data_IF_047700658665
#
_entry.id   IF_047700658665
#
_cell.length_a   1.000
_cell.length_b   1.000
_cell.length_c   1.000
_cell.angle_alpha   90.00
_cell.angle_beta   90.00
_cell.angle_gamma   90.00
#
_symmetry.space_group_name_H-M   'P 1'
#
loop_
_entity.id
_entity.type
_entity.pdbx_description
1 polymer ?
#
# COMPACT_ATOMS: atom_id res chain seq x y z
N UNK A 1 4.18 -0.96 -14.25
CA UNK A 1 3.04 0.33 -14.68
C UNK A 1 3.12 0.72 -13.17
N UNK A 2 2.77 2.26 -12.76
CA UNK A 2 2.81 2.78 -11.86
C UNK A 2 1.39 3.01 -11.70
N UNK A 3 1.00 2.44 -10.60
CA UNK A 3 -0.43 3.00 -9.61
C UNK A 3 -0.44 4.38 -9.46
N UNK A 4 -0.07 4.95 -8.95
CA UNK A 4 -0.06 6.33 -8.75
C UNK A 4 -0.46 7.23 -10.27
N UNK A 5 -0.29 6.59 -11.27
CA UNK A 5 -0.38 7.08 -12.63
C UNK A 5 -1.76 6.75 -13.53
N UNK A 6 -2.69 6.25 -12.85
CA UNK A 6 -3.53 5.90 -13.34
C UNK A 6 -4.66 7.03 -12.94
N UNK A 7 -4.46 8.05 -13.61
CA UNK A 7 -5.54 9.09 -13.86
C UNK A 7 -6.66 8.33 -14.85
N UNK A 8 -7.71 8.51 -14.41
CA UNK A 8 -8.75 7.35 -14.42
C UNK A 8 -9.64 8.52 -14.35
N UNK A 9 -11.05 9.13 -14.84
CA UNK A 9 -11.74 9.98 -14.90
C UNK A 9 -13.38 9.49 -13.96
N UNK A 10 -13.29 9.24 -12.42
CA UNK A 10 -12.69 10.16 -11.20
C UNK A 10 -10.88 10.02 -10.96
N UNK A 11 -10.72 10.31 -10.97
CA UNK A 11 -8.66 10.12 -10.07
C UNK A 11 -8.74 10.06 -9.04
N UNK A 12 -8.06 8.37 -8.99
CA UNK A 12 -7.95 8.09 -7.87
C UNK A 12 -8.84 7.04 -7.48
N UNK A 13 -9.52 6.76 -8.34
CA UNK A 13 -10.58 5.33 -7.74
C UNK A 13 -9.84 4.27 -7.56
N UNK A 14 -10.14 3.28 -5.91
CA UNK A 14 -9.39 2.37 -5.69
C UNK A 14 -10.33 1.40 -6.81
N UNK A 15 -11.42 1.57 -6.84
CA UNK A 15 -12.33 0.33 -7.59
C UNK A 15 -12.10 0.53 -9.33
N UNK A 16 -11.71 1.39 -9.80
CA UNK A 16 -10.97 1.41 -11.43
C UNK A 16 -10.51 0.04 -11.76
N UNK A 17 -10.93 -0.68 -12.90
CA UNK A 17 -10.12 -1.94 -13.31
C UNK A 17 -8.62 -2.20 -13.56
N UNK A 18 -7.75 -1.16 -13.68
CA UNK A 18 -6.51 -1.24 -13.83
C UNK A 18 -6.26 -1.17 -12.33
N UNK A 19 -6.51 -0.13 -11.45
CA UNK A 19 -5.78 -0.22 -10.01
C UNK A 19 -6.19 -1.54 -9.44
N UNK A 20 -7.30 -2.47 -9.78
CA UNK A 20 -7.94 -3.54 -9.18
C UNK A 20 -6.55 -4.95 -9.90
N UNK A 21 -6.58 -4.43 -11.34
CA UNK A 21 -5.42 -5.67 -11.82
C UNK A 21 -4.12 -5.30 -11.59
N UNK A 22 -3.78 -4.39 -11.36
CA UNK A 22 -2.31 -3.85 -10.65
C UNK A 22 -2.48 -3.88 -9.41
N UNK A 23 -3.40 -3.52 -8.31
CA UNK A 23 -3.11 -4.81 -6.58
C UNK A 23 -2.95 -5.94 -7.11
N UNK A 24 -3.74 -6.38 -7.95
CA UNK A 24 -3.14 -8.30 -8.07
C UNK A 24 -2.44 -8.76 -8.48
N UNK A 25 -1.90 -7.91 -9.62
CA UNK A 25 -0.35 -8.79 -9.79
C UNK A 25 0.71 -8.24 -8.84
N UNK A 26 0.57 -7.24 -8.42
CA UNK A 26 1.47 -6.98 -6.97
C UNK A 26 1.43 -8.04 -6.17
N UNK A 27 0.50 -7.98 -5.74
CA UNK A 27 -0.12 -9.19 -4.58
C UNK A 27 0.21 -10.63 -4.97
N UNK A 28 -0.10 -10.91 -6.50
CA UNK A 28 0.59 -12.48 -6.64
C UNK A 28 1.89 -12.48 -6.94
N UNK A 29 2.96 -11.72 -7.33
CA UNK A 29 4.51 -11.36 -7.58
C UNK A 29 4.51 -11.19 -6.05
N UNK A 30 4.29 -10.52 -4.90
CA UNK A 30 4.85 -10.38 -3.79
C UNK A 30 4.28 -12.28 -3.30
N UNK A 31 3.34 -12.85 -3.26
CA UNK A 31 2.98 -14.02 -2.60
C UNK A 31 4.21 -15.24 -3.23
N UNK A 32 5.02 -15.21 -4.40
CA UNK A 32 5.47 -15.27 -5.09
C UNK A 32 6.97 -15.45 -4.18
N UNK A 33 7.53 -14.43 -3.60
CA UNK A 33 8.74 -13.98 -3.10
C UNK A 33 8.79 -14.83 -2.05
N UNK A 34 9.77 -15.91 -0.92
CA UNK A 34 10.21 -16.15 -0.03
C UNK A 34 10.41 -15.06 0.64
N UNK A 35 9.47 -15.22 1.98
CA UNK A 35 9.89 -14.66 3.27
C UNK A 35 11.14 -14.22 3.75
N UNK A 36 11.96 -13.13 4.21
CA UNK A 36 13.30 -13.36 4.32
C UNK A 36 14.21 -13.07 3.42
N UNK A 37 14.02 -13.33 2.59
CA UNK A 37 15.12 -13.15 1.24
C UNK A 37 15.66 -11.66 1.24
N UNK A 38 16.79 -11.61 0.75
CA UNK A 38 17.54 -10.41 0.92
C UNK A 38 16.57 -9.40 -0.17
N UNK A 39 15.82 -9.04 -1.04
CA UNK A 39 14.93 -8.25 -1.77
C UNK A 39 13.62 -7.98 -0.85
N UNK A 40 13.99 -8.23 0.27
CA UNK A 40 12.50 -7.51 1.07
C UNK A 40 12.53 -5.99 1.01
N UNK A 41 13.50 -5.43 1.34
CA UNK A 41 14.05 -4.38 1.17
C UNK A 41 13.27 -3.46 -0.12
N UNK A 42 13.43 -4.01 -1.13
CA UNK A 42 13.03 -3.63 -2.70
C UNK A 42 12.08 -3.75 -2.45
N UNK A 43 10.72 -4.27 -1.78
CA UNK A 43 9.25 -4.56 -1.59
C UNK A 43 8.75 -3.33 -0.99
N UNK A 44 9.37 -2.71 0.17
CA UNK A 44 8.60 -1.56 0.71
C UNK A 44 7.78 -1.02 -0.29
N UNK A 45 8.15 -0.17 -1.33
CA UNK A 45 7.31 1.01 -2.31
C UNK A 45 6.21 -0.19 -3.00
N UNK A 46 5.86 -1.80 -3.43
CA UNK A 46 5.41 -2.57 -4.19
C UNK A 46 4.29 -2.99 -3.14
N UNK A 47 4.85 -2.98 -1.80
CA UNK A 47 3.99 -3.21 -0.63
C UNK A 47 2.91 -2.48 -0.10
N UNK A 48 3.59 -1.08 0.11
CA UNK A 48 2.87 0.03 0.21
C UNK A 48 2.11 0.30 -1.09
N UNK A 49 2.17 0.56 -2.18
CA UNK A 49 1.14 0.72 -3.42
C UNK A 49 0.27 -0.39 -3.17
N UNK A 50 0.34 -1.36 -2.90
CA UNK A 50 -0.99 -2.77 -2.90
C UNK A 50 -1.46 -2.20 -2.25
N UNK A 51 -0.87 -2.15 -0.50
CA UNK A 51 -1.64 -1.46 0.91
C UNK A 51 -3.12 0.00 0.51
N UNK A 52 -2.52 0.37 -0.19
CA UNK A 52 -3.31 1.61 -0.49
C UNK A 52 -4.62 1.82 -1.73
N UNK A 53 -4.12 0.16 -2.39
CA UNK A 53 -4.79 -0.26 -3.59
C UNK A 53 -5.68 -1.16 -3.19
N UNK A 54 -5.38 -1.54 -1.55
CA UNK A 54 -6.37 -3.00 -1.07
C UNK A 54 -7.82 -2.41 -0.59
N UNK A 55 -8.78 -3.51 -1.39
CA UNK A 55 -9.81 -3.23 -0.66
C UNK A 55 -11.10 -4.50 -0.50
N UNK A 56 -10.27 -5.99 -0.08
CA UNK A 56 -10.54 -6.88 0.54
C UNK A 56 -9.54 -7.22 1.66
N UNK A 57 -10.43 -7.92 2.42
CA UNK A 57 -9.68 -7.86 3.73
C UNK A 57 -8.86 -9.10 3.51
N UNK A 58 -8.54 -9.61 2.74
CA UNK A 58 -7.30 -11.14 2.07
C UNK A 58 -6.63 -10.37 1.43
N UNK A 59 -6.35 -9.09 0.98
CA UNK A 59 -5.33 -8.21 0.39
C UNK A 59 -4.79 -7.27 1.30
N UNK A 60 -5.57 -6.73 2.17
CA UNK A 60 -5.09 -6.27 3.64
C UNK A 60 -4.23 -6.91 4.28
N UNK A 61 -4.94 -8.39 4.60
CA UNK A 61 -4.06 -9.52 5.40
C UNK A 61 -2.67 -9.68 4.94
N UNK A 62 -2.65 -9.74 3.78
CA UNK A 62 -1.43 -9.98 2.40
C UNK A 62 -0.29 -9.12 2.53
N UNK A 63 -0.92 -8.07 2.54
CA UNK A 63 -0.12 -6.51 3.04
C UNK A 63 0.12 -6.33 4.21
N UNK A 64 -0.06 -6.70 5.37
CA UNK A 64 0.20 -6.76 6.97
C UNK A 64 1.10 -7.64 6.88
N UNK A 65 1.11 -8.98 6.56
CA UNK A 65 1.93 -9.79 6.63
C UNK A 65 3.61 -9.58 6.37
N UNK A 66 2.89 -9.22 4.68
CA UNK A 66 4.58 -8.63 4.56
C UNK A 66 5.48 -7.64 4.94
N UNK A 67 4.36 -6.42 5.59
CA UNK A 67 5.15 -5.41 6.21
C UNK A 67 5.59 -5.84 7.46
N UNK A 68 4.58 -6.75 8.29
CA UNK A 68 5.61 -7.62 9.47
C UNK A 68 6.93 -8.21 9.51
N UNK A 69 6.83 -8.93 8.54
CA UNK A 69 8.01 -9.46 7.93
C UNK A 69 9.00 -8.41 7.73
N UNK A 70 9.31 -7.47 6.87
CA UNK A 70 10.25 -6.83 6.84
C UNK A 70 10.18 -5.60 7.86
N UNK A 71 9.12 -5.40 9.10
CA UNK A 71 9.58 -4.40 10.33
C UNK A 71 10.39 -5.67 10.51
N UNK A 72 10.25 -6.73 11.25
CA UNK A 72 11.53 -7.75 11.91
C UNK A 72 12.96 -7.78 11.26
N UNK A 73 12.63 -7.96 10.19
CA UNK A 73 14.14 -8.27 9.20
C UNK A 73 14.86 -7.07 8.94
N UNK A 74 14.17 -5.72 8.52
CA UNK A 74 15.07 -4.64 8.10
C UNK A 74 15.55 -3.81 8.77
N UNK A 75 14.50 -3.59 9.58
CA UNK A 75 14.93 -2.82 10.91
C UNK A 75 14.77 -0.95 10.72
N UNK A 76 14.40 -0.80 9.41
CA UNK A 76 14.23 1.00 8.93
C UNK A 76 12.89 1.36 9.75
N UNK A 77 13.27 2.20 10.13
CA UNK A 77 11.76 3.45 10.66
C UNK A 77 10.94 3.52 9.48
N UNK A 78 11.35 3.77 7.93
CA UNK A 78 10.49 4.25 6.87
C UNK A 78 9.50 3.55 6.62
N UNK A 79 9.82 1.54 7.29
CA UNK A 79 8.89 0.58 7.01
C UNK A 79 7.83 0.40 8.11
N UNK A 80 8.14 1.12 9.09
CA UNK A 80 7.01 1.28 10.41
C UNK A 80 5.98 2.25 9.67
N UNK A 81 6.69 3.94 9.25
CA UNK A 81 5.55 4.71 8.71
C UNK A 81 4.79 4.25 7.86
N UNK A 82 5.50 3.69 6.44
CA UNK A 82 4.75 2.95 5.60
C UNK A 82 3.48 2.04 5.74
N UNK A 83 3.80 0.68 6.73
CA UNK A 83 3.02 0.34 7.23
C UNK A 83 1.78 0.91 8.00
N UNK A 84 2.29 1.87 9.10
CA UNK A 84 0.71 2.66 9.19
C UNK A 84 0.39 3.60 8.76
N UNK A 85 0.80 4.30 8.04
CA UNK A 85 -0.12 5.14 6.65
C UNK A 85 -0.69 4.19 5.95
N UNK A 86 -0.19 2.98 5.88
CA UNK A 86 -1.28 1.80 4.59
C UNK A 86 -2.50 1.81 5.77
N UNK A 87 -2.48 0.99 7.36
CA UNK A 87 -3.55 1.22 8.35
C UNK A 87 -4.05 2.18 8.67
N UNK A 88 -3.96 3.64 8.49
CA UNK A 88 -4.60 4.57 8.65
C UNK A 88 -5.24 4.76 7.70
N UNK A 89 -5.03 5.11 6.03
CA UNK A 89 -5.74 4.42 5.39
C UNK A 89 -7.13 3.99 4.90
N UNK A 90 -6.95 2.60 5.22
CA UNK A 90 -7.89 1.61 5.67
C UNK A 90 -9.05 1.69 6.94
N UNK A 91 -8.67 1.97 8.07
CA UNK A 91 -9.40 2.56 8.88
C UNK A 91 -10.57 3.92 8.70
N UNK A 92 -9.53 4.76 7.76
CA UNK A 92 -10.39 6.24 7.46
C UNK A 92 -11.38 5.54 6.78
N UNK A 93 -10.86 4.60 5.53
CA UNK A 93 -11.98 3.78 4.42
C UNK A 93 -13.17 3.48 5.57
N UNK A 94 -12.96 2.33 6.41
CA UNK A 94 -13.65 1.41 7.34
C UNK A 94 -14.15 2.48 8.07
N UNK A 95 -14.29 3.20 8.37
CA UNK A 95 -14.92 4.41 8.99
C UNK A 95 -16.21 5.31 7.87
N UNK A 96 -16.10 5.14 6.52
CA UNK A 96 -16.93 6.01 6.14
C UNK A 96 -16.51 7.46 5.71
N UNK A 97 -14.80 7.62 5.61
CA UNK A 97 -14.60 8.91 5.71
C UNK A 97 -14.72 9.63 4.12
N UNK A 98 -14.10 8.66 3.90
CA UNK A 98 -13.95 8.60 2.22
C UNK A 98 -14.34 7.20 1.68
N UNK A 99 -14.96 7.27 0.14
CA UNK A 99 -15.38 5.60 -0.46
C UNK A 99 -14.35 5.01 -0.90
N UNK A 100 -13.07 5.29 -1.36
CA UNK A 100 -11.80 5.53 -1.93
C UNK A 100 -12.29 5.88 -3.07
N UNK A 101 -12.50 6.37 -3.62
CA UNK A 101 -12.43 7.82 -4.86
C UNK A 101 -11.60 8.84 -4.62
N UNK A 102 -11.04 9.46 -5.40
CA UNK A 102 -9.95 10.68 -5.20
C UNK A 102 -9.25 10.18 -4.18
N UNK A 103 -8.88 9.18 -3.94
CA UNK A 103 -7.51 9.16 -2.73
C UNK A 103 -6.02 9.42 -3.49
N UNK A 104 -5.97 10.43 -2.91
CA UNK A 104 -4.08 11.06 -2.39
C UNK A 104 -3.80 10.23 -1.27
N UNK A 105 -2.72 9.67 -1.80
CA UNK A 105 -1.71 8.63 -1.28
C UNK A 105 -1.05 9.82 -0.36
N UNK A 106 -0.62 10.75 -1.07
CA UNK A 106 0.11 11.95 -0.13
C UNK A 106 -0.39 12.88 0.30
N UNK A 107 -1.79 13.09 0.44
CA UNK A 107 -2.80 13.64 1.40
C UNK A 107 -2.87 13.13 3.04
N UNK A 108 -2.87 11.51 2.60
CA UNK A 108 -3.20 10.63 4.02
C UNK A 108 -1.80 10.76 4.83
N UNK A 109 -0.46 10.35 3.95
CA UNK A 109 0.71 10.41 4.23
C UNK A 109 1.29 11.58 4.93
N UNK A 110 0.70 13.15 4.17
CA UNK A 110 1.12 14.61 4.83
C UNK A 110 0.34 14.86 6.20
N UNK A 111 -0.79 14.10 6.34
CA UNK A 111 -1.61 13.81 8.20
C UNK A 111 -0.47 13.24 8.60
N UNK A 112 0.12 12.07 8.33
CA UNK A 112 0.85 11.02 9.64
C UNK A 112 1.95 11.73 9.78
N UNK A 113 2.35 12.92 9.93
CA UNK A 113 3.27 13.49 10.31
C UNK A 113 4.96 13.21 9.91
N UNK A 114 5.21 12.11 9.20
CA UNK A 114 6.13 11.35 8.68
C UNK A 114 6.47 12.24 7.06
N UNK A 115 7.86 12.57 7.06
CA UNK A 115 8.44 12.63 5.63
C UNK A 115 8.65 11.30 5.03
N UNK A 116 7.49 10.68 4.30
CA UNK A 116 7.86 9.21 3.76
C UNK A 116 9.22 9.83 2.70
N UNK A 117 10.30 9.90 2.52
CA UNK A 117 11.10 9.82 1.50
C UNK A 117 10.85 8.46 0.67
N UNK A 118 9.44 8.87 -0.55
CA UNK A 118 9.70 8.34 -1.63
C UNK A 118 9.47 8.94 -2.83
N UNK A 119 10.21 9.89 -2.78
CA UNK A 119 10.47 10.70 -3.47
C UNK A 119 11.35 10.29 -4.76
#
# INVERSE_FOLDING_TARGET
MRLHLVVAEPPGDLAHPKVRVAVAHILAALAAIPHGDLVESMLVFPVFAAGFGALLPEEREQVDVRFAVMERSIGFGNVFDAHEAVRAHWARMDAGVYDGRDVSWEEVVGGVGGTLIMS
#
